data_IF_379452958641
#
_entry.id   IF_379452958641
#
_cell.length_a   1.000
_cell.length_b   1.000
_cell.length_c   1.000
_cell.angle_alpha   90.00
_cell.angle_beta   90.00
_cell.angle_gamma   90.00
#
_symmetry.space_group_name_H-M   'P 1'
#
loop_
_entity.id
_entity.type
_entity.pdbx_description
1 polymer ?
#
# COMPACT_ATOMS: atom_id res chain seq x y z
N UNK A 1 5.13 -20.47 4.06
CA UNK A 1 4.16 -21.59 4.96
C UNK A 1 4.74 -21.67 6.76
N UNK A 2 3.74 -21.58 7.16
CA UNK A 2 2.41 -21.79 7.49
C UNK A 2 1.53 -20.29 7.40
N UNK A 3 2.32 -19.04 6.32
CA UNK A 3 1.77 -18.08 6.60
C UNK A 3 0.71 -18.04 5.39
N UNK A 4 -0.39 -17.08 5.73
CA UNK A 4 -1.70 -16.97 4.57
C UNK A 4 -1.61 -16.38 3.83
N UNK A 5 -0.39 -15.19 3.81
CA UNK A 5 -0.52 -14.38 2.49
C UNK A 5 1.50 -13.61 2.68
N UNK A 6 1.44 -13.44 1.57
CA UNK A 6 3.55 -12.68 1.48
C UNK A 6 2.84 -10.95 0.78
N UNK A 7 3.78 -9.87 1.76
CA UNK A 7 3.70 -8.80 1.07
C UNK A 7 4.87 -8.34 0.26
N UNK A 8 4.89 -7.80 -0.66
CA UNK A 8 6.22 -7.00 -1.24
C UNK A 8 6.08 -5.45 -1.52
N UNK A 9 7.39 -4.73 -1.15
CA UNK A 9 6.72 -3.60 -1.68
C UNK A 9 8.15 -3.14 -3.13
N UNK A 10 7.88 -2.57 -3.98
CA UNK A 10 8.16 -2.46 -4.95
C UNK A 10 9.42 -1.23 -4.75
N UNK A 11 9.94 -0.60 -5.59
CA UNK A 11 11.09 0.38 -5.77
C UNK A 11 10.05 1.60 -5.85
N UNK A 12 10.32 2.73 -4.69
CA UNK A 12 10.03 4.13 -4.82
C UNK A 12 10.57 4.26 -6.03
N UNK A 13 9.38 5.31 -6.98
CA UNK A 13 9.60 5.87 -7.92
C UNK A 13 8.90 7.64 -8.13
N UNK A 14 9.63 8.14 -8.82
CA UNK A 14 8.76 9.32 -9.47
C UNK A 14 8.02 9.17 -10.08
N UNK A 15 6.49 9.47 -9.81
CA UNK A 15 5.57 9.85 -10.86
C UNK A 15 4.61 10.48 -10.78
N UNK A 16 4.12 11.00 -12.23
CA UNK A 16 3.04 12.04 -12.29
C UNK A 16 1.62 11.52 -11.88
N UNK A 17 0.89 12.21 -11.13
CA UNK A 17 -0.37 11.81 -10.41
C UNK A 17 -1.55 12.98 -10.51
N UNK A 18 -2.41 12.44 -10.44
CA UNK A 18 -3.87 13.57 -10.36
C UNK A 18 -4.16 13.68 -8.85
N UNK A 19 -3.86 15.28 -8.34
CA UNK A 19 -4.74 15.21 -7.16
C UNK A 19 -5.52 16.70 -6.92
N UNK A 20 -6.33 16.98 -7.02
CA UNK A 20 -7.08 18.14 -6.69
C UNK A 20 -7.72 18.69 -8.03
N UNK A 21 -7.74 18.22 -9.11
CA UNK A 21 -7.44 18.39 -10.13
C UNK A 21 -6.44 19.00 -11.05
N UNK A 22 -5.19 18.67 -10.58
CA UNK A 22 -3.67 18.97 -10.70
C UNK A 22 -2.64 18.22 -11.02
N UNK A 23 -1.90 17.88 -11.75
CA UNK A 23 -0.50 16.58 -11.82
C UNK A 23 0.33 17.25 -11.12
N UNK A 24 0.47 16.44 -9.66
CA UNK A 24 1.95 16.54 -8.76
C UNK A 24 2.61 15.38 -9.18
N UNK A 25 4.00 15.61 -9.21
CA UNK A 25 4.92 14.32 -9.08
C UNK A 25 5.06 14.26 -7.40
N UNK A 26 5.16 12.27 -7.52
CA UNK A 26 4.53 12.48 -6.27
C UNK A 26 5.85 10.98 -6.00
N UNK A 27 6.32 10.32 -4.98
CA UNK A 27 7.59 9.35 -4.80
C UNK A 27 6.03 7.90 -4.47
N UNK A 28 5.92 7.58 -5.71
CA UNK A 28 4.97 6.23 -5.62
C UNK A 28 5.69 5.26 -5.30
N UNK A 29 4.86 3.78 -5.50
CA UNK A 29 5.67 2.77 -4.79
C UNK A 29 4.28 1.74 -5.08
N UNK A 30 4.18 0.41 -5.16
CA UNK A 30 3.65 -1.00 -5.83
C UNK A 30 3.38 -1.48 -4.33
N UNK A 31 2.31 -1.45 -3.64
CA UNK A 31 2.28 -2.76 -2.83
C UNK A 31 1.81 -4.06 -3.36
N UNK A 32 2.52 -5.15 -3.60
CA UNK A 32 1.81 -6.59 -4.21
C UNK A 32 2.13 -7.69 -2.84
N UNK A 33 0.29 -8.51 -2.96
CA UNK A 33 0.10 -9.04 -2.56
C UNK A 33 -0.21 -10.67 -2.51
N UNK A 34 0.52 -10.92 -2.68
CA UNK A 34 -0.13 -13.44 -2.94
C UNK A 34 -0.74 -13.82 -1.40
N UNK A 35 -2.05 -14.23 -1.59
CA UNK A 35 -2.60 -15.21 -0.68
C UNK A 35 -3.24 -15.95 -0.92
N UNK A 36 -3.43 -16.80 -0.07
CA UNK A 36 -4.22 -18.12 0.34
C UNK A 36 -5.50 -17.89 -0.27
N UNK A 37 -6.32 -18.27 -1.19
CA UNK A 37 -7.28 -17.51 -1.48
C UNK A 37 -8.81 -18.69 -0.81
N UNK A 38 -8.39 -19.84 -0.35
CA UNK A 38 -8.84 -20.75 0.96
C UNK A 38 -9.28 -20.11 1.54
N UNK A 39 -8.48 -19.39 2.65
CA UNK A 39 -8.09 -18.60 3.86
C UNK A 39 -9.10 -17.35 3.65
N UNK A 40 -8.99 -16.35 2.40
CA UNK A 40 -9.32 -14.81 2.31
C UNK A 40 -9.93 -14.77 1.12
N UNK A 41 -10.87 -14.06 1.15
CA UNK A 41 -11.18 -13.57 -0.43
C UNK A 41 -10.47 -12.19 -0.95
N UNK A 42 -10.60 -12.05 -2.23
CA UNK A 42 -10.13 -10.68 -2.58
C UNK A 42 -10.64 -9.20 -2.10
N UNK A 43 -12.28 -9.12 -1.18
CA UNK A 43 -12.37 -8.20 -0.55
C UNK A 43 -11.98 -7.74 0.75
N UNK A 44 -11.06 -9.28 1.30
CA UNK A 44 -10.42 -8.96 2.51
C UNK A 44 -9.16 -8.61 2.02
N UNK A 45 -8.62 -9.26 1.23
CA UNK A 45 -7.16 -8.94 0.62
C UNK A 45 -6.94 -7.57 0.36
N UNK A 46 -8.46 -6.74 -0.40
CA UNK A 46 -7.98 -5.75 -0.73
C UNK A 46 -8.10 -4.73 0.49
N UNK A 47 -8.93 -5.12 1.17
CA UNK A 47 -9.31 -4.46 2.58
C UNK A 47 -7.83 -4.27 3.46
N UNK A 48 -7.11 -5.27 3.48
CA UNK A 48 -5.90 -5.35 3.87
C UNK A 48 -5.09 -4.52 3.41
N UNK A 49 -4.61 -4.28 2.11
CA UNK A 49 -3.91 -3.46 1.56
C UNK A 49 -4.13 -1.83 1.88
N UNK A 50 -5.56 -1.60 1.64
CA UNK A 50 -6.21 -0.38 1.49
C UNK A 50 -5.88 0.36 3.08
N UNK A 51 -6.15 -0.64 3.72
CA UNK A 51 -5.59 -0.28 5.26
C UNK A 51 -3.92 -0.10 5.55
N UNK A 52 -3.10 -0.94 4.69
CA UNK A 52 -1.93 -0.53 4.91
C UNK A 52 -1.19 0.62 4.07
N UNK A 53 -2.06 1.20 2.89
CA UNK A 53 -1.81 2.20 2.19
C UNK A 53 -1.85 3.14 2.97
N UNK A 54 -3.35 3.63 3.48
CA UNK A 54 -3.96 4.35 4.36
C UNK A 54 -2.67 5.02 5.53
N UNK A 55 -2.41 3.65 6.42
CA UNK A 55 -0.90 4.19 6.92
C UNK A 55 0.01 4.85 6.64
N UNK A 56 0.70 4.21 5.30
CA UNK A 56 1.72 4.50 4.80
C UNK A 56 1.82 6.24 4.38
N UNK A 57 0.74 6.53 3.72
CA UNK A 57 0.38 8.06 3.59
C UNK A 57 -0.02 9.01 4.47
N UNK A 58 -0.90 8.37 5.56
CA UNK A 58 -0.22 8.96 6.93
C UNK A 58 0.85 9.35 7.81
N UNK A 59 1.98 9.20 7.56
CA UNK A 59 3.12 9.15 7.95
C UNK A 59 3.37 10.87 7.10
N UNK A 60 3.72 11.57 8.23
CA UNK A 60 4.22 13.03 7.99
C UNK A 60 5.55 13.23 8.82
N UNK A 61 6.12 14.54 8.95
CA UNK A 61 7.08 14.89 9.60
C UNK A 61 6.71 15.10 10.93
N UNK A 62 5.76 14.83 11.76
CA UNK A 62 5.19 14.83 12.93
C UNK A 62 4.68 13.65 13.24
N UNK A 63 5.01 12.53 12.38
CA UNK A 63 4.74 11.06 13.16
C UNK A 63 5.73 10.53 13.99
N UNK A 64 5.41 10.50 15.28
CA UNK A 64 6.11 9.91 16.38
C UNK A 64 6.77 8.68 16.32
N UNK A 65 8.11 8.73 16.11
CA UNK A 65 9.14 7.36 15.54
C UNK A 65 8.74 6.28 16.53
N UNK A 66 8.68 6.40 18.25
CA UNK A 66 8.78 5.61 19.37
C UNK A 66 7.56 6.22 20.28
#
# INVERSE_FOLDING_TARGET
>A
YPQAAIMTTEAIVKRPVAINDAIAIRSMMNLCMSFDHRIMDGAEASGFINAVKARLEAIGPNTGIY
#
